data_IF_835525386864
#
_entry.id   IF_835525386864
#
_cell.length_a   1.000
_cell.length_b   1.000
_cell.length_c   1.000
_cell.angle_alpha   90.00
_cell.angle_beta   90.00
_cell.angle_gamma   90.00
#
_symmetry.space_group_name_H-M   'P 1'
#
loop_
_entity.id
_entity.type
_entity.pdbx_description
1 polymer ?
#
# COMPACT_ATOMS: atom_id res chain seq x y z
N UNK A 1 -79.59 -20.29 -4.80
CA UNK A 1 -78.59 -20.21 -6.18
C UNK A 1 -77.26 -19.56 -5.47
N UNK A 2 -75.87 -20.32 -5.56
CA UNK A 2 -74.86 -19.59 -4.82
C UNK A 2 -74.09 -19.71 -5.31
N UNK A 3 -73.50 -18.68 -6.44
CA UNK A 3 -72.74 -18.32 -7.17
C UNK A 3 -70.66 -18.37 -6.82
N UNK A 4 -70.30 -19.27 -7.50
CA UNK A 4 -68.86 -19.63 -6.75
C UNK A 4 -67.88 -18.31 -7.82
N UNK A 5 -67.45 -17.46 -7.17
CA UNK A 5 -66.42 -16.43 -7.98
C UNK A 5 -64.78 -17.18 -7.51
N UNK A 6 -64.48 -17.70 -8.73
CA UNK A 6 -62.94 -18.39 -9.25
C UNK A 6 -61.94 -16.94 -9.01
N UNK A 7 -61.30 -16.66 -8.38
CA UNK A 7 -59.94 -15.39 -8.34
C UNK A 7 -58.57 -16.63 -8.98
N UNK A 8 -58.76 -16.55 -10.43
CA UNK A 8 -57.09 -17.11 -10.71
C UNK A 8 -55.66 -16.12 -9.95
N UNK A 9 -54.87 -16.54 -9.74
CA UNK A 9 -53.68 -15.77 -9.42
C UNK A 9 -52.90 -15.92 -10.45
N UNK A 10 -52.75 -15.28 -10.85
CA UNK A 10 -51.18 -15.18 -11.82
C UNK A 10 -50.13 -14.71 -11.63
N UNK A 11 -49.40 -15.98 -10.71
CA UNK A 11 -47.98 -15.38 -10.40
C UNK A 11 -46.70 -14.77 -11.29
N UNK A 12 -46.37 -14.09 -11.63
CA UNK A 12 -45.18 -13.06 -11.86
C UNK A 12 -43.96 -13.86 -11.48
N UNK A 13 -43.20 -14.80 -12.04
CA UNK A 13 -42.11 -14.74 -12.08
C UNK A 13 -40.92 -13.69 -12.38
N UNK A 14 -40.71 -13.17 -11.26
CA UNK A 14 -39.54 -12.01 -11.49
C UNK A 14 -38.09 -12.81 -12.03
N UNK A 15 -37.70 -13.14 -12.72
CA UNK A 15 -36.41 -14.05 -13.19
C UNK A 15 -35.56 -12.77 -12.85
N UNK A 16 -34.76 -12.24 -11.12
CA UNK A 16 -33.88 -11.77 -10.80
C UNK A 16 -32.68 -11.77 -11.67
N UNK A 17 -32.27 -11.52 -12.74
CA UNK A 17 -30.58 -11.51 -13.39
C UNK A 17 -30.02 -11.01 -12.62
N UNK A 18 -29.06 -11.67 -12.29
CA UNK A 18 -28.03 -11.31 -10.85
C UNK A 18 -26.36 -11.15 -12.46
N UNK A 19 -26.47 -9.67 -12.33
CA UNK A 19 -25.19 -9.42 -13.06
C UNK A 19 -23.97 -9.57 -12.20
N UNK A 20 -23.43 -11.01 -12.63
CA UNK A 20 -22.20 -10.80 -12.12
C UNK A 20 -21.23 -9.61 -12.91
N UNK A 21 -20.95 -8.65 -11.77
CA UNK A 21 -19.54 -7.90 -12.44
C UNK A 21 -18.26 -8.65 -12.62
N UNK A 22 -17.89 -8.66 -13.40
CA UNK A 22 -16.40 -9.19 -13.71
C UNK A 22 -15.59 -8.45 -12.77
N UNK A 23 -14.55 -9.25 -12.07
CA UNK A 23 -13.75 -8.68 -11.03
C UNK A 23 -12.76 -8.15 -12.57
N UNK A 24 -12.18 -7.14 -11.28
CA UNK A 24 -10.95 -6.57 -12.49
C UNK A 24 -9.81 -7.16 -12.56
N UNK A 25 -9.38 -6.94 -14.07
CA UNK A 25 -8.30 -7.90 -14.46
C UNK A 25 -7.38 -7.48 -13.54
N UNK A 26 -7.11 -8.42 -12.69
CA UNK A 26 -5.10 -8.11 -12.15
C UNK A 26 -4.14 -7.80 -13.16
N UNK A 27 -3.47 -6.88 -13.02
CA UNK A 27 -2.32 -6.92 -13.63
C UNK A 27 -1.19 -7.69 -13.23
N UNK A 28 -0.76 -8.77 -14.40
CA UNK A 28 -0.18 -9.50 -14.14
C UNK A 28 1.01 -8.82 -14.11
N UNK A 29 2.01 -9.79 -13.20
CA UNK A 29 3.34 -9.36 -12.21
C UNK A 29 4.41 -10.24 -12.51
N UNK A 30 4.04 -11.41 -13.57
CA UNK A 30 5.02 -12.54 -13.76
C UNK A 30 6.05 -12.06 -14.61
N UNK A 31 6.12 -11.26 -15.37
CA UNK A 31 7.28 -10.08 -15.97
C UNK A 31 8.36 -9.44 -14.60
N UNK A 32 8.34 -9.39 -13.72
CA UNK A 32 8.66 -9.05 -12.41
C UNK A 32 9.60 -9.99 -12.25
N UNK A 33 10.92 -9.53 -11.65
CA UNK A 33 11.85 -10.72 -11.28
C UNK A 33 11.38 -11.55 -10.08
N UNK A 34 11.90 -13.19 -9.64
CA UNK A 34 11.36 -13.03 -8.79
C UNK A 34 12.32 -13.00 -7.85
N UNK A 35 11.69 -12.91 -6.20
CA UNK A 35 12.83 -12.62 -5.55
C UNK A 35 13.59 -13.35 -4.83
N UNK A 36 15.12 -12.75 -4.62
CA UNK A 36 16.05 -13.82 -4.28
C UNK A 36 15.98 -14.51 -2.72
N UNK A 37 17.04 -14.91 -2.02
CA UNK A 37 17.18 -15.91 -1.41
C UNK A 37 17.09 -15.04 0.09
N UNK A 38 16.23 -15.20 0.93
CA UNK A 38 15.81 -14.00 2.10
C UNK A 38 15.46 -12.72 1.69
N UNK A 39 14.56 -12.77 0.40
CA UNK A 39 14.36 -11.75 0.02
C UNK A 39 12.57 -11.69 -0.14
N UNK A 40 11.84 -11.16 0.30
CA UNK A 40 10.44 -10.39 -0.43
C UNK A 40 10.06 -9.99 -1.37
N UNK A 41 8.84 -10.42 -2.46
CA UNK A 41 8.10 -9.47 -3.29
C UNK A 41 6.58 -9.25 -2.49
N UNK A 42 6.72 -7.95 -2.13
CA UNK A 42 5.89 -7.33 -1.99
C UNK A 42 5.24 -6.23 -2.87
N UNK A 43 3.63 -6.57 -3.20
CA UNK A 43 2.93 -6.08 -4.50
C UNK A 43 1.51 -5.42 -3.72
N UNK A 44 1.73 -4.17 -4.04
CA UNK A 44 0.73 -3.19 -3.55
C UNK A 44 0.34 -2.81 -3.95
N UNK A 45 -1.45 -2.97 -4.75
CA UNK A 45 -2.61 -2.42 -5.31
C UNK A 45 -3.40 -1.88 -4.76
N UNK A 46 -3.97 -0.39 -5.50
CA UNK A 46 -4.29 0.68 -5.08
C UNK A 46 -5.53 0.64 -5.85
N UNK A 47 -6.85 0.99 -5.10
CA UNK A 47 -8.13 1.28 -6.08
C UNK A 47 -8.35 2.43 -6.84
N UNK A 48 -8.79 2.35 -7.55
CA UNK A 48 -8.89 4.04 -8.51
C UNK A 48 -9.60 4.74 -7.50
N UNK A 49 -9.55 5.72 -7.99
CA UNK A 49 -10.02 7.40 -7.73
C UNK A 49 -10.01 8.41 -8.49
N UNK A 50 -10.92 8.96 -8.18
CA UNK A 50 -11.55 9.80 -9.26
C UNK A 50 -10.20 10.82 -9.42
N UNK A 51 -9.60 11.37 -8.84
CA UNK A 51 -8.31 12.94 -8.88
C UNK A 51 -7.16 11.81 -8.58
N UNK A 52 -6.05 11.12 -9.08
CA UNK A 52 -4.96 10.24 -8.58
C UNK A 52 -3.97 11.28 -8.42
N UNK A 53 -3.84 12.63 -9.55
CA UNK A 53 -2.92 13.58 -9.67
C UNK A 53 -2.46 14.35 -7.66
N UNK A 54 -3.67 13.91 -7.18
CA UNK A 54 -4.25 14.78 -6.17
C UNK A 54 -3.37 14.12 -4.62
N UNK A 55 -3.09 12.85 -5.42
CA UNK A 55 -2.73 11.65 -4.19
C UNK A 55 -1.30 11.41 -3.99
N UNK A 56 -0.42 11.10 -3.23
CA UNK A 56 0.65 10.56 -2.84
C UNK A 56 0.36 9.19 -1.95
N UNK A 57 1.51 7.76 -2.33
CA UNK A 57 1.45 6.64 -1.02
C UNK A 57 2.86 7.24 -0.92
N UNK A 58 2.93 6.85 0.56
CA UNK A 58 4.34 6.60 1.50
C UNK A 58 4.09 5.49 1.88
N UNK A 59 5.71 4.80 1.13
CA UNK A 59 5.77 3.94 1.39
C UNK A 59 6.71 3.27 2.61
N UNK A 60 6.31 2.38 3.85
CA UNK A 60 6.94 2.56 4.81
C UNK A 60 7.76 0.96 5.38
N UNK A 61 8.69 1.31 5.01
CA UNK A 61 9.36 -0.50 5.20
C UNK A 61 10.02 -0.19 6.55
N UNK A 62 9.88 -1.18 7.48
CA UNK A 62 10.56 -1.23 9.17
C UNK A 62 10.07 -2.67 9.48
N UNK A 63 10.64 -2.62 10.32
CA UNK A 63 10.58 -4.17 11.79
C UNK A 63 10.18 -3.83 12.68
N UNK A 64 9.63 -4.92 13.12
CA UNK A 64 9.06 -4.98 14.85
C UNK A 64 9.92 -5.04 15.77
N UNK A 65 10.32 -4.54 16.42
CA UNK A 65 11.38 -4.41 17.72
C UNK A 65 10.76 -4.14 19.11
N UNK A 66 11.73 -4.77 20.02
CA UNK A 66 11.44 -4.46 21.37
C UNK A 66 12.20 -2.97 21.61
N UNK A 67 11.21 -2.10 22.06
CA UNK A 67 12.39 -0.65 22.48
C UNK A 67 11.51 -0.25 23.55
N UNK A 68 12.69 0.86 24.34
CA UNK A 68 12.37 1.88 25.18
C UNK A 68 12.00 3.02 24.67
N UNK A 69 11.66 3.82 25.75
CA UNK A 69 11.47 5.06 25.23
C UNK A 69 12.28 6.12 24.37
N UNK A 70 13.94 5.56 24.18
CA UNK A 70 14.70 5.31 23.20
C UNK A 70 14.46 4.83 21.46
N UNK A 71 13.81 5.54 20.80
CA UNK A 71 13.19 5.04 19.57
C UNK A 71 14.18 5.28 18.87
N UNK A 72 14.94 3.84 18.40
CA UNK A 72 15.88 3.84 17.34
C UNK A 72 15.53 4.40 15.80
N UNK A 73 16.33 4.50 14.83
CA UNK A 73 16.03 5.13 13.78
C UNK A 73 16.99 4.37 12.72
N UNK A 74 16.64 4.10 11.58
CA UNK A 74 17.11 3.51 10.24
C UNK A 74 17.20 4.16 9.17
N UNK A 75 18.40 4.64 8.71
CA UNK A 75 18.36 5.11 7.14
C UNK A 75 18.78 4.45 6.29
N UNK A 76 18.01 4.39 5.41
CA UNK A 76 18.22 3.46 4.00
C UNK A 76 17.34 4.41 2.94
N UNK A 77 17.18 3.31 1.28
CA UNK A 77 16.46 4.23 0.39
C UNK A 77 15.88 3.12 -0.26
N UNK A 78 14.77 3.32 -1.04
CA UNK A 78 14.47 2.89 -1.87
C UNK A 78 14.55 3.29 -3.42
N UNK A 79 15.17 1.70 -3.96
CA UNK A 79 15.94 2.51 -5.07
C UNK A 79 14.77 1.96 -6.39
N UNK A 80 14.85 2.96 -7.52
CA UNK A 80 14.17 2.38 -8.71
C UNK A 80 14.69 1.73 -9.45
N UNK A 81 14.37 0.21 -9.78
CA UNK A 81 15.29 -0.54 -10.83
C UNK A 81 14.21 -0.94 -12.00
N UNK A 82 14.47 -0.56 -13.22
CA UNK A 82 13.15 -1.10 -14.66
C UNK A 82 13.45 -2.55 -14.86
N UNK A 83 12.17 -3.58 -14.86
CA UNK A 83 12.21 -4.36 -15.93
C UNK A 83 12.54 -4.47 -17.21
N UNK A 84 13.84 -5.47 -17.36
CA UNK A 84 14.33 -5.16 -18.74
C UNK A 84 13.94 -5.61 -20.11
N UNK A 85 13.02 -4.86 -20.53
CA UNK A 85 12.49 -5.26 -22.03
C UNK A 85 10.80 -4.80 -21.67
N UNK A 86 10.46 -4.07 -20.41
CA UNK A 86 8.94 -4.35 -20.30
C UNK A 86 8.73 -2.60 -20.18
N UNK A 87 9.44 -1.87 -19.45
CA UNK A 87 9.71 -0.47 -19.07
C UNK A 87 8.60 -0.44 -17.78
N UNK A 88 8.28 -1.18 -16.94
CA UNK A 88 7.78 -1.18 -16.02
C UNK A 88 8.93 -1.17 -14.48
N UNK A 89 8.76 0.11 -13.71
CA UNK A 89 9.38 -0.03 -12.96
C UNK A 89 9.47 -0.63 -10.97
N UNK A 90 10.20 -1.66 -10.59
CA UNK A 90 10.17 -1.83 -9.46
C UNK A 90 11.29 -1.40 -8.03
N UNK A 91 10.87 -1.11 -6.99
CA UNK A 91 11.22 -0.46 -5.93
C UNK A 91 12.50 -1.50 -5.25
N UNK A 92 13.40 -1.27 -4.70
CA UNK A 92 13.82 -2.52 -4.12
C UNK A 92 14.80 -1.98 -2.72
N UNK A 93 14.97 -2.20 -1.70
CA UNK A 93 15.24 -1.68 -0.13
C UNK A 93 17.14 -1.62 -0.53
N UNK A 94 17.38 -0.84 -0.31
CA UNK A 94 18.94 -0.70 -0.63
C UNK A 94 19.65 -0.95 0.95
N UNK A 95 20.89 -0.74 1.05
CA UNK A 95 21.47 -0.76 2.44
C UNK A 95 20.85 0.31 3.24
N UNK A 96 20.62 -0.69 4.22
CA UNK A 96 20.04 -0.39 5.29
C UNK A 96 21.28 0.18 6.43
N UNK A 97 21.12 1.62 7.39
CA UNK A 97 22.10 1.81 8.54
C UNK A 97 21.99 0.89 9.55
N UNK A 98 22.82 0.70 10.56
CA UNK A 98 22.84 1.04 11.33
C UNK A 98 21.71 1.22 12.78
N UNK A 99 20.95 0.86 13.20
CA UNK A 99 19.92 1.41 14.50
C UNK A 99 20.50 2.90 15.32
N UNK A 100 20.73 3.89 14.82
CA UNK A 100 21.07 4.90 15.89
C UNK A 100 19.55 5.43 16.94
N UNK A 101 19.66 5.63 18.17
CA UNK A 101 18.79 5.90 19.23
C UNK A 101 19.57 6.87 20.22
N UNK A 102 18.53 7.12 20.85
CA UNK A 102 19.50 8.46 21.77
C UNK A 102 19.60 7.53 23.28
N UNK A 103 20.30 7.61 23.99
CA UNK A 103 20.73 7.05 25.37
C UNK A 103 20.30 7.74 27.12
N UNK A 104 19.24 8.06 26.88
CA UNK A 104 17.95 8.28 28.01
C UNK A 104 17.58 7.65 29.30
N UNK A 105 17.69 7.78 30.32
CA UNK A 105 17.14 7.39 31.07
C UNK A 105 15.33 7.11 31.31
N UNK A 106 14.86 6.09 31.03
CA UNK A 106 13.15 5.69 30.58
C UNK A 106 13.35 6.04 31.91
N UNK A 107 11.77 6.74 32.01
CA UNK A 107 11.03 6.86 33.32
C UNK A 107 10.51 5.20 33.78
N UNK A 108 10.04 4.49 32.59
CA UNK A 108 9.83 3.31 32.58
C UNK A 108 11.05 2.05 32.50
N UNK A 109 11.43 0.78 33.10
CA UNK A 109 12.00 0.08 32.18
C UNK A 109 11.12 -0.66 31.28
N UNK A 110 10.03 -0.38 30.78
CA UNK A 110 9.16 -1.07 29.80
C UNK A 110 9.21 -1.36 28.52
N UNK A 111 9.53 -2.15 27.82
CA UNK A 111 10.12 -2.36 26.56
C UNK A 111 8.88 -2.71 25.40
N UNK A 112 8.24 -2.31 24.90
CA UNK A 112 7.07 -2.24 24.01
C UNK A 112 7.52 -2.59 22.46
N UNK A 113 6.51 -3.80 22.00
CA UNK A 113 6.83 -4.01 20.59
C UNK A 113 6.46 -2.70 19.83
N UNK A 114 7.98 -2.01 18.91
CA UNK A 114 7.03 -1.24 17.74
C UNK A 114 7.47 -1.05 16.62
N UNK A 115 6.38 -0.79 15.65
CA UNK A 115 7.11 -1.07 14.39
C UNK A 115 8.02 0.32 14.11
N UNK A 116 9.31 0.18 13.87
CA UNK A 116 10.82 1.14 13.23
C UNK A 116 10.84 1.07 11.94
N UNK A 117 10.22 2.59 11.51
CA UNK A 117 10.43 2.61 10.22
C UNK A 117 11.78 2.86 9.62
N UNK A 118 12.45 2.58 8.19
CA UNK A 118 13.49 3.23 8.16
C UNK A 118 12.66 4.70 7.03
N UNK A 119 14.27 5.40 7.25
CA UNK A 119 13.98 7.19 6.74
C UNK A 119 14.91 7.00 5.59
N UNK A 120 14.33 8.18 4.21
CA UNK A 120 15.44 7.85 3.42
C UNK A 120 14.63 8.26 2.40
N UNK A 121 15.35 8.35 0.98
CA UNK A 121 14.46 8.68 -0.26
C UNK A 121 13.89 7.65 -1.02
N UNK A 122 13.12 7.77 -1.44
CA UNK A 122 12.15 6.51 -2.23
C UNK A 122 10.76 6.61 -1.87
N UNK A 123 10.80 6.61 -0.62
CA UNK A 123 9.51 6.34 0.23
C UNK A 123 8.17 7.04 0.02
N UNK A 124 8.01 8.23 -0.82
CA UNK A 124 7.29 9.03 -1.54
C UNK A 124 6.96 8.75 -3.04
N UNK A 125 6.09 8.53 -3.50
CA UNK A 125 5.45 7.85 -5.12
C UNK A 125 4.40 8.15 -5.34
N UNK A 126 4.06 8.53 -6.62
CA UNK A 126 2.66 8.81 -6.75
C UNK A 126 1.70 8.10 -6.96
N UNK A 127 0.87 8.79 -6.75
CA UNK A 127 -0.79 7.39 -6.70
C UNK A 127 -0.48 6.70 -8.22
N UNK A 128 -0.80 5.62 -8.35
CA UNK A 128 -1.00 4.88 -9.53
C UNK A 128 -2.11 3.82 -9.21
N UNK A 129 -3.49 3.60 -9.60
CA UNK A 129 -4.07 2.52 -9.38
C UNK A 129 -3.98 1.51 -10.57
N UNK A 130 -3.32 1.52 -12.29
CA UNK A 130 -3.53 1.06 -12.80
C UNK A 130 -2.36 -0.07 -13.26
N UNK A 131 -1.02 0.66 -12.38
CA UNK A 131 0.33 -0.49 -12.04
C UNK A 131 0.38 -0.78 -10.99
N UNK A 132 1.01 -2.08 -10.41
CA UNK A 132 0.98 -1.94 -9.12
C UNK A 132 1.74 -1.75 -8.39
N UNK A 133 2.27 -1.37 -7.11
CA UNK A 133 3.72 -1.35 -6.84
C UNK A 133 4.43 -2.26 -5.98
N UNK A 134 5.46 -2.89 -6.94
CA UNK A 134 6.33 -3.90 -6.63
C UNK A 134 7.60 -3.74 -6.29
N UNK A 135 7.82 -4.24 -4.89
CA UNK A 135 8.75 -4.22 -3.89
C UNK A 135 9.80 -5.26 -3.59
N UNK A 136 11.19 -5.38 -3.96
CA UNK A 136 11.51 -6.32 -3.15
C UNK A 136 12.66 -5.60 -1.60
N UNK A 137 12.31 -6.38 -0.92
CA UNK A 137 13.04 -6.32 0.73
C UNK A 137 13.54 -7.67 1.45
N UNK A 138 14.08 -7.62 1.94
CA UNK A 138 14.70 -8.79 3.42
C UNK A 138 13.29 -9.03 3.69
N UNK A 139 13.01 -10.19 3.76
CA UNK A 139 12.31 -10.83 4.92
C UNK A 139 11.98 -10.65 6.38
N UNK A 140 13.28 -10.20 7.02
CA UNK A 140 13.17 -9.51 8.11
C UNK A 140 11.82 -7.94 8.26
N UNK A 141 11.83 -7.79 7.17
CA UNK A 141 11.15 -6.04 7.06
C UNK A 141 9.68 -6.24 6.55
N UNK A 142 9.06 -5.65 7.07
CA UNK A 142 7.37 -5.42 6.94
C UNK A 142 7.56 -4.34 6.26
N UNK A 143 6.27 -4.45 4.93
CA UNK A 143 6.18 -2.97 4.18
C UNK A 143 4.72 -2.73 4.66
N UNK A 144 4.48 -1.26 4.93
CA UNK A 144 3.18 -0.64 4.62
C UNK A 144 3.16 0.35 4.01
N UNK A 145 1.85 0.85 4.06
CA UNK A 145 1.41 2.38 3.05
C UNK A 145 0.33 3.02 3.53
N UNK A 146 0.65 4.09 3.70
CA UNK A 146 -0.11 5.04 4.02
C UNK A 146 -0.62 6.33 2.65
N UNK A 147 -1.79 6.31 2.63
CA UNK A 147 -2.15 7.73 1.11
C UNK A 147 -2.09 8.84 2.41
N UNK A 148 -1.74 10.09 1.21
CA UNK A 148 -1.62 11.39 1.33
C UNK A 148 -2.72 11.83 0.13
N UNK A 149 -3.32 13.15 0.45
CA UNK A 149 -4.13 14.02 -0.49
C UNK A 149 -3.32 15.12 -0.05
N UNK A 150 -3.51 15.61 -1.08
CA UNK A 150 -3.29 17.17 -1.17
C UNK A 150 -4.70 18.20 -1.07
N UNK A 151 -4.60 19.41 -0.83
CA UNK A 151 -5.25 20.52 -0.42
C UNK A 151 -6.00 20.52 -1.95
N UNK A 152 -6.93 20.69 -2.16
CA UNK A 152 -7.21 21.58 -3.57
C UNK A 152 -7.59 22.68 -3.94
N UNK A 153 -6.85 23.64 -3.00
CA UNK A 153 -6.15 25.20 -2.54
C UNK A 153 -4.75 25.06 -2.96
N UNK A 154 -4.30 25.61 -3.77
CA UNK A 154 -2.89 25.83 -4.33
C UNK A 154 -3.04 27.56 -3.45
N UNK A 155 -1.74 27.66 -2.81
CA UNK A 155 -1.75 29.00 -2.07
C UNK A 155 -0.56 29.48 -2.78
N UNK A 156 -0.73 30.75 -3.02
CA UNK A 156 0.14 31.81 -4.41
C UNK A 156 1.61 31.92 -3.15
N UNK A 157 2.40 31.78 -3.40
CA UNK A 157 3.49 32.31 -3.06
C UNK A 157 3.95 33.86 -2.81
N UNK A 158 4.39 34.28 -1.66
CA UNK A 158 4.78 36.10 -1.61
C UNK A 158 6.31 36.02 -2.17
N UNK A 159 6.20 37.15 -2.59
CA UNK A 159 8.04 37.70 -3.40
C UNK A 159 8.61 38.33 -1.96
N UNK A 160 10.03 38.32 -1.49
CA UNK A 160 10.53 38.60 -0.65
C UNK A 160 11.50 39.79 -1.66
#
# INVERSE_FOLDING_TARGET
>A
MKTVLRFSLLGALLLGGHAFAAEPKKFDISMFPAAEVNQERVVIRLPEVENEADMMVELQVGKKMLVDCNLPRFAGNLEQHSVKGWGYNYLMLGKVSDPISTLMACPDAQKKETFVQIYGQGFFVNYNSKLPFVLYVPQEYEVRYRLWRADNLAQPAMIE
#
